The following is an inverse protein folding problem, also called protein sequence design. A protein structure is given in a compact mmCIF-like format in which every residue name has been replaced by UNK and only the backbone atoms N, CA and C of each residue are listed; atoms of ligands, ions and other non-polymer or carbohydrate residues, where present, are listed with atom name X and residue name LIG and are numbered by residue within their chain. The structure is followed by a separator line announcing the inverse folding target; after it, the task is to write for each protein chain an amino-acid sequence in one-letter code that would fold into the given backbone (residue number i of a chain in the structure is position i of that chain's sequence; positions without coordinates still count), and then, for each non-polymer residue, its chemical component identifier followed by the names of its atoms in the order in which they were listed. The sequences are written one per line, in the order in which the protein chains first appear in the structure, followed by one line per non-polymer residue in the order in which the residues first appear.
data_IF_328404099402
#
_entry.id   IF_328404099402
#
_cell.length_a   1.000
_cell.length_b   1.000
_cell.length_c   1.000
_cell.angle_alpha   90.00
_cell.angle_beta   90.00
_cell.angle_gamma   90.00
#
_symmetry.space_group_name_H-M   'P 1'
#
loop_
_entity.id
_entity.type
_entity.pdbx_description
1 polymer ?
#
# COMPACT_ATOMS: atom_id res chain seq x y z
N UNK A 1 53.06 41.61 36.04
CA UNK A 1 51.03 41.63 36.98
C UNK A 1 50.41 41.65 35.70
N UNK A 2 50.04 41.45 34.49
CA UNK A 2 48.98 41.90 33.96
C UNK A 2 48.50 41.01 32.75
N UNK A 3 49.77 39.79 32.90
CA UNK A 3 49.66 38.79 31.61
C UNK A 3 48.15 37.68 32.33
N UNK A 4 48.09 37.76 33.64
CA UNK A 4 46.99 36.53 33.67
C UNK A 4 45.83 36.97 33.51
N UNK A 5 44.88 38.05 33.33
CA UNK A 5 43.48 38.39 33.33
C UNK A 5 43.16 38.31 32.14
N UNK A 6 44.06 38.47 30.61
CA UNK A 6 42.90 38.01 29.27
C UNK A 6 42.69 36.59 29.03
N UNK A 7 43.15 35.74 29.76
CA UNK A 7 42.98 34.01 29.63
C UNK A 7 41.37 33.71 30.03
N UNK A 8 41.11 34.93 30.73
CA UNK A 8 39.76 34.09 31.81
C UNK A 8 38.42 34.81 31.47
N UNK A 9 38.50 35.27 29.81
CA UNK A 9 37.57 35.64 29.49
C UNK A 9 37.16 35.18 27.73
N UNK A 10 37.59 34.09 27.76
CA UNK A 10 37.71 33.54 26.44
C UNK A 10 36.72 32.08 26.44
N UNK A 11 36.36 31.62 28.06
CA UNK A 11 35.72 30.65 28.25
C UNK A 11 33.82 30.72 28.75
N UNK A 12 33.06 32.14 28.36
CA UNK A 12 31.72 31.96 28.58
C UNK A 12 30.94 32.67 27.42
N UNK A 13 31.97 31.43 26.16
CA UNK A 13 30.74 31.61 25.21
C UNK A 13 29.29 30.32 25.74
N UNK A 14 28.59 30.82 26.56
CA UNK A 14 27.14 30.11 26.62
C UNK A 14 27.02 30.30 25.25
N UNK A 15 26.57 29.03 24.55
CA UNK A 15 26.07 28.50 23.50
C UNK A 15 24.43 29.11 23.38
N UNK A 16 24.02 30.37 22.91
CA UNK A 16 22.87 30.14 23.05
C UNK A 16 22.07 29.37 22.47
N UNK A 17 21.16 28.77 22.95
CA UNK A 17 20.50 27.55 21.98
C UNK A 17 19.94 27.99 21.19
N UNK A 18 19.49 28.31 20.03
CA UNK A 18 18.89 29.26 19.09
C UNK A 18 17.26 28.41 19.17
N UNK A 19 16.25 29.37 18.74
CA UNK A 19 15.00 29.31 18.98
C UNK A 19 15.05 27.89 18.14
N UNK A 20 15.25 27.61 17.09
CA UNK A 20 14.91 26.74 15.88
C UNK A 20 15.82 25.43 16.33
N UNK A 21 16.68 24.93 17.30
CA UNK A 21 17.13 24.16 17.84
C UNK A 21 16.22 23.19 19.28
N UNK A 22 15.50 24.65 20.16
CA UNK A 22 14.70 24.26 20.85
C UNK A 22 13.72 23.62 20.18
N UNK A 23 13.00 24.38 19.39
CA UNK A 23 11.79 24.04 19.03
C UNK A 23 11.60 22.53 18.09
N UNK A 24 13.20 22.01 17.22
CA UNK A 24 13.27 20.68 17.23
C UNK A 24 13.25 19.85 17.99
N UNK A 25 13.92 20.38 19.51
CA UNK A 25 13.97 19.82 20.58
C UNK A 25 12.41 18.90 20.84
N UNK A 26 11.53 20.28 21.20
CA UNK A 26 10.32 20.11 21.79
C UNK A 26 9.52 19.16 20.77
N UNK A 27 9.71 18.69 19.48
CA UNK A 27 9.37 18.06 18.76
C UNK A 27 9.44 17.06 17.67
N UNK A 28 10.69 16.69 18.10
CA UNK A 28 11.28 15.65 17.36
C UNK A 28 10.87 14.26 18.22
N UNK A 29 10.58 14.56 19.49
CA UNK A 29 10.03 13.24 20.45
C UNK A 29 8.39 13.03 20.72
N UNK A 30 7.75 13.56 19.40
CA UNK A 30 6.30 13.67 19.93
C UNK A 30 5.51 12.45 19.71
N UNK A 31 4.87 11.49 20.06
CA UNK A 31 4.58 10.56 19.62
C UNK A 31 2.86 10.48 18.98
N UNK A 32 2.43 11.62 18.80
CA UNK A 32 1.32 12.09 17.90
C UNK A 32 0.79 13.68 17.58
N UNK A 33 0.82 13.71 16.84
CA UNK A 33 0.26 14.90 16.43
C UNK A 33 -1.05 15.06 15.68
N UNK A 34 -1.67 16.06 15.92
CA UNK A 34 -3.08 16.61 15.37
C UNK A 34 -2.58 18.37 14.85
N UNK A 35 -2.63 18.57 13.59
CA UNK A 35 -2.60 19.49 12.78
C UNK A 35 -3.65 19.99 12.28
N UNK A 36 -3.93 21.37 12.37
CA UNK A 36 -5.04 22.26 12.10
C UNK A 36 -4.89 22.24 10.97
N UNK A 37 -5.91 21.52 9.87
CA UNK A 37 -6.46 21.71 8.78
C UNK A 37 -6.31 22.91 7.69
N UNK A 38 -7.12 23.41 8.92
CA UNK A 38 -7.51 24.82 8.00
C UNK A 38 -5.95 25.77 8.35
N UNK A 39 -4.75 25.33 8.24
CA UNK A 39 -3.21 26.13 8.74
C UNK A 39 -2.52 25.24 7.87
N UNK A 40 -2.23 23.99 8.50
CA UNK A 40 -1.74 23.03 7.54
C UNK A 40 -1.65 23.46 5.75
N UNK A 41 -0.43 23.33 5.52
CA UNK A 41 -0.16 23.50 3.95
C UNK A 41 -0.87 24.06 3.33
N UNK A 42 -1.16 25.89 4.00
CA UNK A 42 -1.88 26.86 3.28
C UNK A 42 -1.15 28.06 2.92
N UNK A 43 -0.16 27.64 2.64
CA UNK A 43 1.05 29.26 2.52
C UNK A 43 1.42 30.07 3.94
N UNK A 44 1.42 31.22 3.70
CA UNK A 44 1.78 32.31 4.42
C UNK A 44 0.65 32.29 5.94
N UNK A 45 0.24 32.39 6.92
CA UNK A 45 -0.78 32.26 7.61
C UNK A 45 -0.48 34.22 7.98
N UNK A 46 -1.29 34.39 7.48
CA UNK A 46 -1.12 36.11 7.47
C UNK A 46 -2.44 36.58 8.53
N UNK A 47 -3.80 35.68 7.88
CA UNK A 47 -5.48 35.54 8.15
C UNK A 47 -5.49 34.68 9.43
N UNK A 48 -6.44 35.64 9.99
CA UNK A 48 -7.12 36.52 10.78
C UNK A 48 -5.98 37.58 11.63
N UNK A 49 -5.73 38.79 10.85
CA UNK A 49 -4.80 39.81 11.82
C UNK A 49 -4.08 39.77 12.66
N UNK A 50 -3.81 39.59 13.73
CA UNK A 50 -3.20 39.94 15.16
C UNK A 50 -3.95 39.02 15.83
N UNK A 51 -4.03 37.80 15.18
CA UNK A 51 -4.54 36.44 15.99
C UNK A 51 -3.80 35.62 16.32
N UNK A 52 -4.40 34.64 17.48
CA UNK A 52 -3.49 33.77 18.05
C UNK A 52 -4.15 32.43 17.20
N UNK A 53 -3.80 31.99 16.35
CA UNK A 53 -3.56 30.29 15.39
C UNK A 53 -3.09 28.94 16.30
N UNK A 54 -3.99 28.14 16.53
CA UNK A 54 -3.17 27.11 17.02
C UNK A 54 -2.99 26.42 15.75
N UNK A 55 -1.99 26.18 15.32
CA UNK A 55 -1.66 25.07 14.75
C UNK A 55 -1.39 23.79 14.83
N UNK A 56 -0.86 23.25 15.87
CA UNK A 56 -0.94 22.05 15.88
C UNK A 56 -0.94 21.61 17.57
N UNK A 57 -1.74 20.89 17.80
CA UNK A 57 -1.33 19.70 19.64
C UNK A 57 -0.69 18.22 19.25
N UNK A 58 0.16 18.21 19.96
CA UNK A 58 1.35 17.40 19.97
C UNK A 58 1.19 16.53 21.26
N UNK A 59 1.62 15.57 21.58
CA UNK A 59 1.32 14.31 22.77
C UNK A 59 2.80 13.78 22.97
N UNK A 60 2.98 13.93 23.95
CA UNK A 60 4.90 12.93 24.24
C UNK A 60 4.11 12.28 25.63
N UNK A 61 3.85 10.78 26.05
CA UNK A 61 4.39 10.69 27.27
C UNK A 61 3.21 11.05 28.33
N UNK A 62 1.89 11.18 27.95
CA UNK A 62 0.66 11.67 28.86
C UNK A 62 0.78 13.17 28.69
N UNK A 63 1.48 13.91 28.47
CA UNK A 63 1.74 15.46 28.05
C UNK A 63 1.14 16.06 27.15
N UNK A 64 0.38 16.88 27.20
CA UNK A 64 -0.29 17.43 25.46
C UNK A 64 0.68 18.64 25.52
N UNK A 65 0.86 19.25 24.83
CA UNK A 65 1.48 20.84 23.92
C UNK A 65 0.94 21.01 23.23
N UNK A 66 0.63 22.40 22.96
CA UNK A 66 -0.34 22.93 21.90
C UNK A 66 1.41 24.42 20.74
N UNK A 67 1.28 24.03 19.94
CA UNK A 67 1.73 25.47 19.21
C UNK A 67 0.92 26.00 18.65
N UNK A 68 1.18 27.51 18.87
CA UNK A 68 0.71 29.06 18.73
C UNK A 68 1.08 29.16 17.52
N UNK A 69 0.79 30.15 16.89
CA UNK A 69 1.18 31.79 16.12
C UNK A 69 0.16 32.37 15.85
N UNK A 70 1.31 33.66 16.44
CA UNK A 70 0.19 35.35 16.12
C UNK A 70 0.56 35.51 14.54
N UNK A 71 -0.83 35.33 14.14
CA UNK A 71 -0.16 36.21 12.67
C UNK A 71 0.18 37.89 12.97
N UNK A 72 1.03 38.27 12.35
CA UNK A 72 1.55 39.72 12.10
C UNK A 72 0.38 40.79 11.96
N UNK A 73 0.54 42.07 12.28
CA UNK A 73 -0.70 42.90 11.51
C UNK A 73 0.55 44.68 11.61
N UNK A 74 0.32 45.41 10.68
CA UNK A 74 1.39 46.41 10.56
C UNK A 74 2.74 46.47 11.27
N UNK A 75 3.09 47.08 11.96
CA UNK A 75 4.49 46.84 12.75
C UNK A 75 4.53 45.71 13.50
N UNK A 76 3.57 45.21 14.03
CA UNK A 76 3.56 43.90 14.95
C UNK A 76 3.81 42.81 14.04
N UNK A 77 5.35 41.78 14.31
CA UNK A 77 5.48 40.71 13.99
C UNK A 77 4.94 39.83 14.83
N UNK A 78 4.70 38.47 14.26
CA UNK A 78 4.48 37.50 13.95
C UNK A 78 5.00 36.75 15.34
N UNK A 79 4.39 35.47 16.43
CA UNK A 79 4.89 35.52 17.13
C UNK A 79 4.44 34.04 17.30
N UNK A 80 5.61 32.81 17.48
CA UNK A 80 4.98 31.82 17.95
C UNK A 80 5.63 30.71 19.38
N UNK A 81 5.01 30.27 19.60
CA UNK A 81 5.00 29.81 21.47
C UNK A 81 4.02 28.20 21.09
N UNK A 82 4.97 27.44 21.93
CA UNK A 82 4.12 26.25 22.83
C UNK A 82 3.55 26.80 24.25
N UNK A 83 2.51 26.14 24.05
CA UNK A 83 2.31 26.10 25.48
C UNK A 83 1.62 24.56 26.17
N UNK A 84 2.06 24.40 27.44
CA UNK A 84 1.31 22.64 28.09
C UNK A 84 0.10 22.95 28.38
N UNK A 85 -0.66 21.89 28.18
CA UNK A 85 -2.19 21.49 28.36
C UNK A 85 -2.25 21.59 29.68
N UNK A 86 -3.12 22.49 30.48
CA UNK A 86 -3.88 22.26 32.01
C UNK A 86 -5.08 21.49 31.74
N UNK A 87 -5.26 20.72 31.93
CA UNK A 87 -6.54 19.69 32.07
C UNK A 87 -7.39 19.12 30.81
N UNK A 88 -6.23 19.18 29.89
CA UNK A 88 -6.25 18.51 28.07
C UNK A 88 -6.70 19.87 27.25
N UNK A 89 -6.87 20.56 27.61
CA UNK A 89 -7.19 22.20 27.02
C UNK A 89 -5.58 23.21 26.72
N UNK A 90 -5.53 23.64 25.72
CA UNK A 90 -4.64 24.78 26.06
C UNK A 90 -5.17 26.27 25.07
N UNK A 91 -4.86 26.77 25.66
CA UNK A 91 -5.06 28.14 25.68
C UNK A 91 -3.91 29.40 25.04
N UNK A 92 -3.76 30.05 24.30
CA UNK A 92 -2.60 30.52 23.78
C UNK A 92 -2.63 31.98 24.75
N UNK A 93 -3.51 32.34 26.12
CA UNK A 93 -3.02 32.63 27.10
C UNK A 93 -2.55 32.72 28.28
N UNK A 94 -2.64 31.09 27.86
CA UNK A 94 -1.31 30.44 29.36
C UNK A 94 0.13 30.88 29.25
N UNK A 95 0.55 30.64 30.09
CA UNK A 95 2.04 31.04 30.28
C UNK A 95 2.58 29.87 29.58
N UNK A 96 3.76 30.08 28.41
CA UNK A 96 4.39 29.24 27.77
C UNK A 96 5.91 29.58 27.26
N UNK A 97 6.79 29.20 26.66
CA UNK A 97 7.41 29.23 25.62
C UNK A 97 7.45 30.22 24.34
N UNK A 98 8.06 31.08 24.15
CA UNK A 98 7.92 32.07 23.06
C UNK A 98 9.45 31.61 22.57
N UNK A 99 9.00 31.14 20.97
CA UNK A 99 10.82 30.69 20.70
C UNK A 99 10.92 31.63 19.89
N UNK A 100 10.16 33.13 18.97
CA UNK A 100 10.57 34.12 18.11
C UNK A 100 9.31 34.58 18.26
N UNK A 101 9.30 35.92 18.07
CA UNK A 101 8.01 37.16 17.98
C UNK A 101 8.41 38.01 16.76
N UNK A 102 9.60 38.14 15.80
CA UNK A 102 9.82 38.54 14.88
C UNK A 102 9.72 37.80 13.34
N UNK A 103 8.68 37.42 13.06
CA UNK A 103 8.44 36.85 11.82
C UNK A 103 7.57 37.63 11.03
N UNK A 104 8.26 37.84 10.00
CA UNK A 104 6.67 38.73 9.01
C UNK A 104 6.02 38.15 8.05
N UNK A 105 6.70 36.74 8.06
CA UNK A 105 5.87 35.75 7.10
C UNK A 105 6.54 34.13 8.19
N UNK A 106 4.91 33.28 8.17
CA UNK A 106 5.32 31.84 9.18
C UNK A 106 4.13 30.99 8.24
N UNK A 107 4.77 30.11 7.75
CA UNK A 107 3.89 28.95 7.20
C UNK A 107 4.36 27.41 8.20
N UNK A 108 3.50 26.65 7.86
CA UNK A 108 3.69 25.02 8.10
C UNK A 108 3.36 23.81 7.17
N UNK A 109 4.34 22.90 6.96
CA UNK A 109 4.01 22.09 5.92
C UNK A 109 4.30 20.67 6.45
N UNK A 110 3.45 19.53 6.41
CA UNK A 110 3.60 18.51 7.24
C UNK A 110 3.68 17.35 5.00
N UNK A 111 4.98 17.00 5.19
CA UNK A 111 5.68 15.92 4.03
C UNK A 111 5.64 14.62 5.17
N UNK A 112 5.12 13.97 4.47
CA UNK A 112 5.05 12.30 4.51
C UNK A 112 5.10 11.61 3.29
N UNK A 113 7.00 11.07 3.38
CA UNK A 113 6.63 10.17 2.19
C UNK A 113 6.85 8.71 2.56
N UNK A 114 6.33 7.53 1.42
CA UNK A 114 6.12 6.47 1.33
C UNK A 114 7.38 5.73 1.30
N UNK A 115 8.09 6.44 0.68
CA UNK A 115 9.45 5.64 0.58
C UNK A 115 10.71 6.10 1.03
N UNK A 116 11.83 5.38 1.18
CA UNK A 116 12.61 5.02 2.85
C UNK A 116 13.11 5.68 3.60
N UNK A 117 13.73 7.04 3.10
CA UNK A 117 14.38 8.13 3.90
C UNK A 117 13.95 9.07 4.17
N UNK A 118 12.67 9.72 4.62
CA UNK A 118 12.36 10.68 5.40
C UNK A 118 11.16 10.61 6.31
N UNK A 119 10.94 9.89 7.14
CA UNK A 119 9.43 10.03 8.30
C UNK A 119 9.32 10.89 8.20
N UNK A 120 8.13 11.31 7.99
CA UNK A 120 7.08 12.45 8.77
C UNK A 120 8.18 13.63 8.87
N UNK A 121 8.49 14.43 7.88
CA UNK A 121 8.82 15.78 8.52
C UNK A 121 7.76 17.18 8.66
N UNK A 122 7.91 17.42 9.50
CA UNK A 122 7.10 19.11 9.82
C UNK A 122 8.35 20.43 9.23
N UNK A 123 7.59 20.80 8.30
CA UNK A 123 8.90 21.78 7.55
C UNK A 123 8.16 23.47 8.41
N UNK A 124 8.88 24.21 8.87
CA UNK A 124 8.79 25.50 9.41
C UNK A 124 9.09 26.76 8.15
N UNK A 125 8.33 27.29 7.30
CA UNK A 125 9.01 27.96 6.91
C UNK A 125 8.85 29.36 7.52
N UNK A 126 9.72 30.50 7.08
CA UNK A 126 9.29 31.83 7.76
C UNK A 126 10.10 32.81 7.12
N UNK A 127 10.26 33.76 7.48
CA UNK A 127 10.66 35.17 7.36
C UNK A 127 11.50 36.34 8.54
N UNK A 128 12.17 36.41 8.46
CA UNK A 128 12.49 37.50 9.53
C UNK A 128 13.24 38.68 9.22
N UNK A 129 12.24 39.12 8.01
CA UNK A 129 12.70 40.33 7.35
C UNK A 129 12.85 39.99 5.93
N UNK A 130 13.88 40.30 4.95
CA UNK A 130 14.06 40.21 3.39
C UNK A 130 14.15 38.55 3.30
N UNK A 131 15.23 37.86 4.23
CA UNK A 131 15.27 36.78 4.09
C UNK A 131 14.21 35.68 4.24
N UNK A 132 13.81 34.21 3.49
CA UNK A 132 13.06 33.96 3.44
C UNK A 132 13.69 32.08 4.07
N UNK A 133 13.54 31.52 5.07
CA UNK A 133 14.28 30.36 5.60
C UNK A 133 13.37 29.31 6.07
N UNK A 134 14.03 27.52 5.83
CA UNK A 134 13.25 26.58 6.03
C UNK A 134 13.60 25.78 7.32
N UNK A 135 12.80 25.63 7.89
CA UNK A 135 13.32 24.83 9.40
C UNK A 135 12.84 23.05 9.20
N UNK A 136 13.46 21.88 8.87
CA UNK A 136 12.46 20.67 8.76
C UNK A 136 13.09 19.69 10.05
N UNK A 137 11.98 19.87 10.83
CA UNK A 137 11.95 18.95 12.28
C UNK A 137 11.31 17.46 12.13
N UNK A 138 12.07 16.65 11.70
CA UNK A 138 11.46 14.89 11.42
C UNK A 138 10.75 14.50 13.08
N UNK A 139 10.12 13.80 12.71
CA UNK A 139 8.64 13.46 13.48
C UNK A 139 9.53 12.11 13.97
N UNK A 140 10.37 11.96 14.26
CA UNK A 140 10.87 10.64 14.44
C UNK A 140 9.80 8.85 15.29
N UNK A 141 9.35 9.75 15.97
CA UNK A 141 8.24 8.91 16.33
C UNK A 141 6.70 8.42 16.39
N UNK A 142 6.93 9.08 14.93
CA UNK A 142 5.20 9.30 14.29
C UNK A 142 5.62 8.30 13.21
N UNK A 143 4.55 7.06 12.80
CA UNK A 143 5.15 6.02 11.81
C UNK A 143 3.70 6.30 10.93
N UNK A 144 3.87 6.89 9.69
CA UNK A 144 3.07 6.77 8.53
C UNK A 144 2.85 5.48 8.58
N UNK A 145 1.33 4.87 8.06
CA UNK A 145 1.00 4.27 7.57
C UNK A 145 1.42 3.64 6.29
N UNK A 146 2.19 2.96 6.27
CA UNK A 146 2.76 2.78 4.52
C UNK A 146 2.01 2.35 3.86
N UNK A 147 1.79 3.18 3.27
CA UNK A 147 0.74 2.86 1.96
C UNK A 147 1.34 2.19 0.45
N UNK A 148 1.98 1.00 0.87
CA UNK A 148 2.81 0.26 -0.56
C UNK A 148 1.90 0.25 -1.99
N UNK A 149 2.29 1.18 -2.82
CA UNK A 149 1.85 1.64 -4.11
C UNK A 149 2.57 0.77 -4.70
N UNK A 150 1.81 -0.63 -5.07
CA UNK A 150 1.93 -1.59 -5.99
C UNK A 150 2.76 -1.19 -7.02
N UNK A 151 4.21 -1.80 -6.68
CA UNK A 151 4.98 -1.60 -8.30
C UNK A 151 3.94 -2.18 -9.48
N UNK A 152 4.09 -1.92 -10.41
CA UNK A 152 3.60 -2.23 -11.68
C UNK A 152 4.62 -2.77 -12.17
N UNK A 153 5.08 -4.32 -12.16
CA UNK A 153 6.20 -5.06 -12.71
C UNK A 153 6.37 -4.13 -13.51
N UNK A 154 7.61 -3.70 -13.80
CA UNK A 154 8.91 -3.22 -14.44
C UNK A 154 9.06 -4.32 -15.81
N UNK A 155 8.61 -5.71 -15.94
CA UNK A 155 9.28 -6.67 -16.61
C UNK A 155 8.18 -6.76 -17.69
N UNK A 156 8.34 -6.92 -18.91
CA UNK A 156 7.35 -7.40 -19.71
C UNK A 156 7.19 -8.74 -19.54
N UNK A 157 7.53 -9.41 -18.99
CA UNK A 157 7.55 -10.85 -18.60
C UNK A 157 7.80 -11.66 -17.48
N UNK A 158 6.37 -12.37 -16.98
CA UNK A 158 6.87 -13.33 -15.50
C UNK A 158 6.57 -14.48 -15.58
N UNK A 159 7.51 -15.20 -15.75
CA UNK A 159 6.78 -16.97 -15.63
C UNK A 159 6.22 -16.83 -14.37
N UNK A 160 6.39 -16.42 -13.52
CA UNK A 160 5.12 -16.99 -12.14
C UNK A 160 4.44 -15.79 -12.29
N UNK A 161 3.15 -15.96 -12.10
CA UNK A 161 2.10 -14.99 -12.25
C UNK A 161 1.95 -14.48 -10.69
N UNK A 162 2.14 -13.49 -9.97
CA UNK A 162 1.51 -12.75 -8.43
C UNK A 162 0.67 -13.60 -8.54
N UNK A 163 0.46 -14.26 -7.47
CA UNK A 163 -0.42 -15.33 -6.70
C UNK A 163 -0.84 -14.16 -5.94
N UNK A 164 -1.93 -13.49 -6.31
CA UNK A 164 -3.23 -12.59 -5.18
C UNK A 164 -3.35 -13.59 -4.19
N UNK A 165 -3.69 -13.26 -3.16
CA UNK A 165 -4.15 -14.00 -2.19
C UNK A 165 -5.33 -12.91 -1.61
N UNK A 166 -6.14 -13.14 -2.48
CA UNK A 166 -7.69 -12.01 -1.80
C UNK A 166 -8.21 -12.42 -0.80
N UNK A 167 -9.14 -12.39 -0.03
CA UNK A 167 -9.54 -12.60 0.90
C UNK A 167 -10.42 -13.66 0.58
N UNK A 168 -10.54 -15.03 0.86
CA UNK A 168 -11.46 -16.19 0.39
C UNK A 168 -12.76 -15.54 0.55
N UNK A 169 -13.70 -15.14 -0.44
CA UNK A 169 -14.64 -15.12 -0.48
C UNK A 169 -15.16 -16.41 -0.42
N UNK A 170 -16.49 -17.01 0.87
CA UNK A 170 -17.33 -18.16 1.02
C UNK A 170 -18.15 -17.72 -0.09
N UNK A 171 -17.38 -18.90 -1.40
CA UNK A 171 -17.95 -19.12 -2.84
C UNK A 171 -18.01 -20.78 -2.90
N UNK A 172 -19.36 -20.92 -2.64
CA UNK A 172 -19.52 -22.45 -3.20
C UNK A 172 -18.77 -23.52 -4.21
N UNK A 173 -17.44 -24.06 -3.47
CA UNK A 173 -16.98 -24.23 -4.17
C UNK A 173 -17.08 -25.82 -4.84
N UNK A 174 -16.87 -26.36 -5.73
CA UNK A 174 -17.08 -27.52 -7.00
C UNK A 174 -16.51 -28.69 -6.41
N UNK A 175 -16.89 -29.60 -5.66
CA UNK A 175 -16.03 -30.90 -6.12
C UNK A 175 -16.07 -32.11 -6.58
N UNK A 176 -14.54 -32.52 -6.92
CA UNK A 176 -13.52 -33.20 -7.80
C UNK A 176 -14.62 -34.39 -8.49
N UNK A 177 -14.97 -34.14 -9.54
CA UNK A 177 -15.92 -35.32 -10.37
C UNK A 177 -16.93 -34.40 -10.83
N UNK A 178 -17.31 -33.43 -10.62
CA UNK A 178 -18.51 -32.18 -10.94
C UNK A 178 -17.65 -31.72 -12.02
N UNK A 179 -18.80 -31.44 -13.55
CA UNK A 179 -18.53 -31.05 -14.81
C UNK A 179 -18.58 -29.53 -14.89
N UNK A 180 -17.72 -28.40 -14.78
CA UNK A 180 -17.57 -27.35 -14.83
C UNK A 180 -17.43 -26.42 -16.07
N UNK A 181 -17.69 -27.39 -17.11
CA UNK A 181 -18.07 -26.81 -18.29
C UNK A 181 -18.22 -27.84 -19.14
N UNK A 182 -19.22 -27.91 -20.00
CA UNK A 182 -19.77 -28.70 -20.86
C UNK A 182 -19.88 -28.37 -22.12
N UNK A 183 -19.58 -29.13 -23.08
CA UNK A 183 -20.13 -29.08 -24.56
C UNK A 183 -21.03 -30.41 -24.93
N UNK A 184 -21.40 -30.16 -26.52
CA UNK A 184 -22.25 -31.11 -26.85
C UNK A 184 -21.31 -31.41 -28.28
N UNK A 185 -22.11 -32.66 -29.38
CA UNK A 185 -21.60 -32.87 -30.38
C UNK A 185 -21.46 -31.98 -31.68
N UNK A 186 -22.28 -31.08 -31.05
CA UNK A 186 -22.63 -29.59 -32.45
C UNK A 186 -21.30 -28.51 -31.79
N UNK A 187 -20.57 -29.14 -30.60
CA UNK A 187 -19.78 -28.31 -30.12
C UNK A 187 -20.75 -26.72 -29.33
N UNK A 188 -21.58 -27.05 -28.87
CA UNK A 188 -22.68 -25.99 -28.24
C UNK A 188 -22.15 -26.16 -26.73
N UNK A 189 -22.35 -25.24 -26.10
CA UNK A 189 -21.85 -24.76 -24.51
C UNK A 189 -23.54 -25.83 -24.04
N UNK A 190 -23.54 -26.49 -23.10
CA UNK A 190 -24.74 -27.52 -22.60
C UNK A 190 -24.35 -27.04 -21.22
N UNK A 191 -23.31 -26.98 -20.37
CA UNK A 191 -23.43 -26.06 -19.21
C UNK A 191 -22.22 -25.19 -19.00
N UNK A 192 -22.58 -23.99 -18.63
CA UNK A 192 -21.78 -22.79 -18.34
C UNK A 192 -20.54 -22.93 -17.60
N UNK A 193 -19.87 -22.32 -18.37
CA UNK A 193 -18.14 -22.05 -17.46
C UNK A 193 -18.18 -21.23 -16.25
N UNK A 194 -17.90 -22.28 -15.05
CA UNK A 194 -17.54 -22.30 -14.21
C UNK A 194 -16.47 -22.73 -13.48
N UNK A 195 -15.32 -23.14 -13.89
CA UNK A 195 -14.37 -24.18 -13.54
C UNK A 195 -13.05 -23.17 -12.60
N UNK A 196 -13.54 -21.91 -12.63
CA UNK A 196 -12.94 -21.11 -11.11
C UNK A 196 -13.73 -21.20 -10.34
N UNK A 197 -14.65 -21.62 -9.98
CA UNK A 197 -14.98 -22.23 -8.86
C UNK A 197 -14.11 -24.14 -8.25
N UNK A 198 -14.02 -24.87 -8.89
CA UNK A 198 -13.57 -26.17 -8.72
C UNK A 198 -11.78 -25.57 -7.42
N UNK A 199 -12.41 -26.96 -6.69
CA UNK A 199 -11.25 -27.06 -5.13
C UNK A 199 -9.97 -27.12 -5.46
N UNK A 200 -9.75 -28.40 -7.06
CA UNK A 200 -8.03 -28.50 -6.79
C UNK A 200 -7.89 -28.71 -8.43
N UNK A 201 -8.55 -27.31 -8.84
CA UNK A 201 -8.22 -27.16 -10.49
C UNK A 201 -9.17 -28.00 -11.73
N UNK A 202 -8.80 -27.85 -12.70
CA UNK A 202 -9.73 -27.96 -13.87
C UNK A 202 -9.19 -29.29 -14.52
N UNK A 203 -9.46 -30.06 -15.01
CA UNK A 203 -8.85 -31.56 -16.24
C UNK A 203 -10.00 -31.02 -17.54
N UNK A 204 -9.69 -31.18 -18.70
CA UNK A 204 -10.00 -30.91 -19.86
C UNK A 204 -10.02 -32.51 -19.98
N UNK A 205 -11.53 -33.02 -20.68
CA UNK A 205 -11.59 -34.51 -21.25
C UNK A 205 -11.76 -34.56 -22.70
N UNK A 206 -11.47 -35.71 -23.58
CA UNK A 206 -11.91 -36.04 -24.84
C UNK A 206 -12.54 -37.02 -24.63
N UNK A 207 -13.88 -35.90 -25.51
CA UNK A 207 -15.40 -36.19 -26.02
C UNK A 207 -16.08 -36.10 -27.12
N UNK A 208 -15.90 -34.64 -27.45
CA UNK A 208 -16.16 -34.75 -28.56
C UNK A 208 -15.34 -33.44 -29.82
N UNK A 209 -14.78 -33.38 -30.62
CA UNK A 209 -13.94 -32.88 -31.95
C UNK A 209 -14.67 -31.76 -31.80
N UNK A 210 -14.39 -30.68 -30.52
CA UNK A 210 -14.68 -29.31 -31.18
C UNK A 210 -13.74 -28.27 -31.02
N UNK A 211 -13.94 -27.45 -31.59
CA UNK A 211 -12.69 -26.43 -32.05
C UNK A 211 -11.82 -25.76 -30.54
N UNK A 212 -12.66 -25.41 -29.82
CA UNK A 212 -12.70 -25.08 -28.51
C UNK A 212 -12.16 -25.84 -27.28
N UNK A 213 -12.01 -26.85 -28.04
CA UNK A 213 -12.05 -28.21 -26.61
C UNK A 213 -12.79 -29.10 -25.85
N UNK A 214 -12.70 -29.77 -25.19
CA UNK A 214 -13.39 -30.63 -24.69
C UNK A 214 -14.39 -30.25 -23.79
N UNK A 215 -15.49 -30.87 -23.13
CA UNK A 215 -15.82 -30.19 -21.22
C UNK A 215 -14.92 -30.68 -20.61
N UNK A 216 -14.79 -29.68 -19.49
CA UNK A 216 -14.24 -29.72 -18.11
C UNK A 216 -14.69 -30.40 -16.90
N UNK A 217 -13.98 -31.27 -16.03
CA UNK A 217 -14.73 -31.83 -14.68
C UNK A 217 -13.87 -30.43 -13.64
N UNK A 218 -14.37 -30.81 -12.74
CA UNK A 218 -13.18 -30.20 -11.42
C UNK A 218 -12.54 -31.49 -11.40
N UNK A 219 -11.07 -31.04 -10.81
CA UNK A 219 -10.29 -32.29 -9.83
C UNK A 219 -8.58 -32.03 -10.78
N UNK A 220 -7.84 -32.72 -9.56
CA UNK A 220 -6.15 -32.37 -9.87
C UNK A 220 -6.18 -32.45 -11.59
N UNK A 221 -5.40 -31.61 -12.00
CA UNK A 221 -4.92 -31.84 -13.77
C UNK A 221 -3.95 -32.50 -13.76
N UNK A 222 -4.02 -34.34 -14.00
CA UNK A 222 -3.87 -35.55 -14.07
C UNK A 222 -4.42 -36.32 -14.73
N UNK A 223 -3.65 -36.85 -16.30
CA UNK A 223 -3.96 -37.97 -16.82
C UNK A 223 -3.15 -38.47 -17.39
N UNK A 224 -3.80 -39.53 -18.16
CA UNK A 224 -2.95 -40.62 -18.69
C UNK A 224 -2.74 -41.63 -17.71
N UNK A 225 -3.07 -42.11 -16.51
CA UNK A 225 -2.67 -42.74 -15.84
C UNK A 225 -3.72 -44.22 -16.26
N UNK A 226 -3.36 -45.36 -15.59
CA UNK A 226 -4.35 -46.48 -15.66
C UNK A 226 -5.55 -45.57 -14.74
N UNK A 227 -6.77 -46.24 -15.07
CA UNK A 227 -8.04 -45.73 -14.97
C UNK A 227 -8.15 -44.06 -14.69
N UNK A 228 -7.43 -43.04 -15.37
CA UNK A 228 -7.90 -42.07 -15.68
C UNK A 228 -7.84 -41.73 -16.73
N UNK A 229 -8.61 -40.22 -16.69
CA UNK A 229 -8.67 -39.68 -18.09
C UNK A 229 -7.96 -39.59 -19.37
N UNK A 230 -7.94 -40.12 -20.43
CA UNK A 230 -6.66 -40.05 -21.28
C UNK A 230 -6.16 -38.34 -21.54
N UNK A 231 -4.99 -37.97 -21.97
CA UNK A 231 -4.68 -36.57 -21.95
C UNK A 231 -4.90 -36.29 -23.27
N UNK A 232 -5.83 -35.02 -23.47
CA UNK A 232 -5.80 -34.58 -24.80
C UNK A 232 -4.38 -34.32 -25.39
N UNK A 233 -4.90 -34.45 -26.89
CA UNK A 233 -3.42 -34.14 -27.60
C UNK A 233 -4.57 -32.92 -28.78
N UNK A 234 -3.46 -32.28 -29.16
CA UNK A 234 -3.66 -30.63 -29.69
C UNK A 234 -4.42 -31.46 -30.88
N UNK A 235 -5.32 -30.11 -31.16
CA UNK A 235 -6.29 -29.90 -32.19
C UNK A 235 -5.52 -30.66 -33.47
N UNK A 236 -4.37 -30.09 -33.61
CA UNK A 236 -3.65 -30.53 -35.04
C UNK A 236 -3.35 -31.82 -35.37
N UNK A 237 -4.00 -32.67 -34.36
CA UNK A 237 -3.76 -34.51 -34.47
C UNK A 237 -4.93 -34.52 -35.20
N UNK A 238 -5.88 -33.98 -35.02
CA UNK A 238 -7.38 -33.91 -35.20
C UNK A 238 -8.16 -33.47 -36.16
N UNK A 239 -7.44 -33.24 -37.67
CA UNK A 239 -8.16 -32.75 -38.88
C UNK A 239 -8.92 -34.29 -39.15
N UNK A 240 -9.31 -35.50 -38.50
CA UNK A 240 -10.75 -35.81 -38.92
C UNK A 240 -11.77 -35.49 -38.99
N UNK A 241 -13.06 -35.67 -39.42
CA UNK A 241 -14.23 -34.94 -39.60
C UNK A 241 -15.28 -35.97 -38.23
N UNK A 242 -14.67 -36.63 -37.20
CA UNK A 242 -15.57 -37.26 -36.78
C UNK A 242 -16.30 -36.09 -35.78
N UNK A 243 -17.16 -36.23 -35.60
CA UNK A 243 -18.07 -35.81 -34.31
C UNK A 243 -18.14 -36.20 -32.99
N UNK A 244 -17.64 -37.11 -32.53
CA UNK A 244 -16.90 -37.82 -31.29
C UNK A 244 -15.44 -38.32 -31.59
N UNK A 245 -14.82 -38.19 -30.84
CA UNK A 245 -13.40 -38.33 -30.05
C UNK A 245 -13.09 -39.98 -29.57
N UNK A 246 -14.42 -40.06 -28.65
CA UNK A 246 -14.40 -40.91 -27.58
C UNK A 246 -14.52 -42.58 -28.49
N UNK A 247 -13.78 -43.10 -28.61
CA UNK A 247 -13.83 -44.62 -29.41
C UNK A 247 -12.38 -45.03 -28.82
N UNK A 248 -12.47 -46.82 -28.74
CA UNK A 248 -10.89 -47.22 -28.64
C UNK A 248 -9.88 -47.29 -29.39
N UNK A 249 -8.87 -47.09 -28.67
CA UNK A 249 -7.58 -46.64 -29.40
C UNK A 249 -7.58 -45.23 -29.87
N UNK A 250 -8.23 -44.54 -29.33
CA UNK A 250 -8.51 -42.97 -30.12
C UNK A 250 -7.43 -42.68 -30.16
N UNK A 251 -6.46 -42.00 -31.02
CA UNK A 251 -5.02 -40.92 -30.89
C UNK A 251 -4.94 -39.77 -30.40
N UNK A 252 -6.82 -39.17 -30.29
CA UNK A 252 -6.58 -37.87 -29.78
C UNK A 252 -6.56 -37.66 -28.41
N UNK A 253 -6.12 -38.83 -27.72
CA UNK A 253 -5.58 -39.34 -26.17
C UNK A 253 -4.73 -39.83 -25.99
N UNK A 254 -3.88 -39.53 -25.22
CA UNK A 254 -2.38 -39.55 -24.97
C UNK A 254 -2.94 -40.58 -23.83
N UNK A 255 -2.21 -41.78 -23.33
CA UNK A 255 -2.12 -42.51 -22.17
C UNK A 255 -0.58 -43.08 -22.56
N UNK A 256 -0.22 -43.46 -20.81
CA UNK A 256 1.53 -43.87 -20.39
C UNK A 256 1.63 -45.03 -21.07
N UNK A 257 3.06 -45.59 -21.27
CA UNK A 257 3.10 -46.84 -22.15
C UNK A 257 2.67 -47.78 -21.45
N UNK A 258 1.92 -48.73 -22.49
CA UNK A 258 1.46 -49.93 -22.28
C UNK A 258 -0.13 -49.91 -21.62
N UNK A 259 -0.21 -48.57 -21.39
CA UNK A 259 -1.91 -48.16 -21.63
C UNK A 259 -2.53 -48.25 -22.85
N UNK A 260 -3.61 -48.31 -23.08
CA UNK A 260 -4.82 -47.49 -24.32
C UNK A 260 -5.65 -46.83 -24.02
N UNK A 261 -6.22 -46.20 -24.90
CA UNK A 261 -7.38 -45.60 -25.22
C UNK A 261 -8.83 -46.22 -25.41
N UNK A 262 -9.63 -46.16 -23.91
CA UNK A 262 -10.76 -46.57 -24.24
C UNK A 262 -12.28 -45.48 -24.05
N UNK A 263 -13.05 -45.94 -24.46
CA UNK A 263 -14.55 -44.78 -24.32
C UNK A 263 -15.23 -45.63 -23.13
N UNK A 264 -15.41 -44.89 -22.07
CA UNK A 264 -16.30 -45.06 -20.83
C UNK A 264 -17.66 -44.43 -21.18
N UNK A 265 -18.71 -45.02 -20.21
CA UNK A 265 -19.79 -44.70 -20.37
C UNK A 265 -20.48 -43.37 -20.72
N UNK A 266 -19.95 -42.56 -19.69
CA UNK A 266 -20.10 -40.87 -20.20
C UNK A 266 -19.20 -40.37 -21.47
N UNK A 267 -18.71 -41.26 -22.49
CA UNK A 267 -18.38 -41.05 -23.72
C UNK A 267 -17.12 -40.57 -23.86
N UNK A 268 -16.28 -40.36 -22.57
CA UNK A 268 -15.16 -39.82 -21.88
C UNK A 268 -13.53 -40.81 -22.81
N UNK A 269 -12.52 -40.56 -23.23
CA UNK A 269 -11.35 -41.00 -23.31
C UNK A 269 -11.00 -41.19 -21.81
N UNK A 270 -10.89 -42.76 -21.22
CA UNK A 270 -9.88 -43.22 -20.26
C UNK A 270 -8.71 -43.67 -20.47
N UNK A 271 -7.71 -44.31 -19.49
CA UNK A 271 -6.62 -45.16 -19.95
C UNK A 271 -6.74 -46.17 -19.23
N UNK A 272 -6.61 -47.52 -19.59
CA UNK A 272 -6.82 -48.95 -19.61
C UNK A 272 -5.39 -49.74 -19.91
#
# INVERSE_FOLDING_TARGET
MIQVLLILFTFISCNQESWETSLQYDLSSINKVNFAKNYLNKGDLKNPPNTWLKLATFERVNKKKCLFYKTPYREKKGVLKIVESLAGKCSAFSKGRVYNDNFSAFRINYVSSTHAEKSNILEAIYSTGKEQLALDIPLINITSPKKYERYDNQLDFSLVPDVSFGEESNQLLLENGKVCHGVNSECQEVVGYKCDKCQNGVVEVVDYNCPQGGSKYCGPNKCGKKNQIACPRGYKILNTKLNSLCFEGSPAGFCEPGLRTYCNEKNILICL
#
